data_IF_466453484405
#
_entry.id   IF_466453484405
#
_cell.length_a   1.000
_cell.length_b   1.000
_cell.length_c   1.000
_cell.angle_alpha   90.00
_cell.angle_beta   90.00
_cell.angle_gamma   90.00
#
_symmetry.space_group_name_H-M   'P 1'
#
loop_
_entity.id
_entity.type
_entity.pdbx_description
1 polymer ?
#
# COMPACT_ATOMS: atom_id res chain seq x y z
N UNK A 1 -6.36 6.95 -29.71
CA UNK A 1 -5.17 7.90 -29.43
C UNK A 1 -6.03 8.54 -27.72
N UNK A 2 -5.32 8.29 -26.56
CA UNK A 2 -5.98 9.14 -25.08
C UNK A 2 -5.41 10.10 -25.17
N UNK A 3 -6.17 11.50 -24.46
CA UNK A 3 -6.04 12.40 -24.72
C UNK A 3 -4.64 13.12 -24.14
N UNK A 4 -3.64 13.99 -24.49
CA UNK A 4 -2.76 14.23 -23.75
C UNK A 4 -2.87 14.43 -22.27
N UNK A 5 -1.73 14.36 -21.92
CA UNK A 5 -1.67 15.01 -20.12
C UNK A 5 -1.61 16.72 -20.25
N UNK A 6 -1.43 17.57 -21.31
CA UNK A 6 -1.64 18.46 -21.20
C UNK A 6 -3.57 18.43 -21.36
N UNK A 7 -4.00 17.84 -22.13
CA UNK A 7 -5.43 17.81 -22.12
C UNK A 7 -6.28 17.63 -21.11
N UNK A 8 -6.06 16.42 -20.49
CA UNK A 8 -6.18 15.83 -19.28
C UNK A 8 -6.24 16.88 -17.88
N UNK A 9 -5.25 17.48 -17.37
CA UNK A 9 -4.49 17.87 -16.32
C UNK A 9 -3.91 19.30 -16.67
N UNK A 10 -4.17 20.01 -17.77
CA UNK A 10 -3.40 21.65 -17.49
C UNK A 10 -4.33 22.45 -17.11
N UNK A 11 -5.62 22.21 -16.84
CA UNK A 11 -6.88 23.21 -16.02
C UNK A 11 -6.81 22.67 -14.94
N UNK A 12 -6.47 22.03 -14.47
CA UNK A 12 -6.26 21.34 -13.26
C UNK A 12 -5.12 21.56 -12.21
N UNK A 13 -3.59 21.53 -13.35
CA UNK A 13 -2.37 21.78 -12.22
C UNK A 13 -1.60 22.70 -13.29
N UNK A 14 -1.07 23.77 -12.74
CA UNK A 14 -0.52 24.88 -12.66
C UNK A 14 0.28 25.10 -11.94
N UNK A 15 1.20 26.83 -12.15
CA UNK A 15 1.81 26.89 -10.92
C UNK A 15 1.49 27.69 -9.71
N UNK A 16 0.00 28.45 -10.06
CA UNK A 16 -0.95 28.89 -8.94
C UNK A 16 -1.04 27.68 -7.92
N UNK A 17 -1.59 26.43 -8.58
CA UNK A 17 -2.07 24.93 -7.85
C UNK A 17 -1.38 24.21 -7.19
N UNK A 18 -0.09 24.33 -7.35
CA UNK A 18 1.51 24.12 -7.32
C UNK A 18 2.00 24.89 -5.82
N UNK A 19 1.78 26.05 -5.91
CA UNK A 19 1.80 27.51 -5.21
C UNK A 19 1.14 27.15 -3.66
N UNK A 20 -0.47 26.96 -4.09
CA UNK A 20 -1.30 26.59 -3.37
C UNK A 20 -1.00 25.59 -1.63
N UNK A 21 0.42 24.66 -2.39
CA UNK A 21 0.26 23.56 -1.43
C UNK A 21 1.74 23.78 -0.52
N UNK A 22 2.58 24.80 -0.79
CA UNK A 22 3.51 25.28 0.13
C UNK A 22 3.73 25.26 1.51
N UNK A 23 2.39 26.19 1.77
CA UNK A 23 1.73 25.81 3.44
C UNK A 23 1.35 24.02 4.10
N UNK A 24 1.52 23.22 3.01
CA UNK A 24 1.39 22.01 3.83
C UNK A 24 2.72 21.26 3.72
N UNK A 25 3.77 21.86 3.26
CA UNK A 25 4.96 21.09 2.82
C UNK A 25 6.14 21.63 4.00
N UNK A 26 5.80 23.09 4.39
CA UNK A 26 6.88 23.18 5.25
C UNK A 26 6.35 22.29 6.48
N UNK A 27 7.27 23.52 7.33
CA UNK A 27 7.50 23.04 8.76
C UNK A 27 6.32 22.57 9.82
N UNK A 28 6.13 21.68 10.83
CA UNK A 28 4.55 21.54 10.88
C UNK A 28 4.20 22.30 11.70
N UNK A 29 5.09 23.34 12.08
CA UNK A 29 4.63 24.16 13.47
C UNK A 29 4.14 25.25 12.68
N UNK A 30 3.81 25.48 11.43
CA UNK A 30 3.43 26.86 10.55
C UNK A 30 2.38 26.85 9.77
N UNK A 31 2.93 25.08 9.65
CA UNK A 31 1.87 23.97 8.26
C UNK A 31 0.23 23.76 8.42
N UNK A 32 -0.32 23.47 7.48
CA UNK A 32 -1.87 22.92 6.97
C UNK A 32 -1.73 21.65 6.28
N UNK A 33 -3.04 21.32 6.45
CA UNK A 33 -3.57 20.42 5.91
C UNK A 33 -3.69 20.78 4.10
N UNK A 34 -3.62 20.05 3.00
CA UNK A 34 -3.84 20.45 2.09
C UNK A 34 -5.38 20.64 1.47
N UNK A 35 -5.47 21.81 0.64
CA UNK A 35 -7.00 21.93 0.37
C UNK A 35 -7.87 20.90 -0.01
N UNK A 36 -9.21 20.78 0.86
CA UNK A 36 -9.80 20.32 0.95
C UNK A 36 -10.28 19.72 -0.59
N UNK A 37 -10.44 19.97 -2.20
CA UNK A 37 -10.57 19.72 -2.79
C UNK A 37 -9.49 18.06 -3.65
N UNK A 38 -8.42 17.90 -3.13
CA UNK A 38 -7.28 17.48 -3.12
C UNK A 38 -7.94 16.10 -2.49
N UNK A 39 -9.15 16.02 -1.78
CA UNK A 39 -9.37 14.81 -0.96
C UNK A 39 -10.55 14.34 -1.76
N UNK A 40 -11.24 15.15 -2.56
CA UNK A 40 -13.02 14.36 -3.25
C UNK A 40 -12.79 15.14 -4.64
N UNK A 41 -11.70 15.71 -5.49
CA UNK A 41 -12.05 15.58 -6.53
C UNK A 41 -11.69 15.05 -7.28
N UNK A 42 -12.63 13.94 -8.34
CA UNK A 42 -12.01 12.52 -9.22
C UNK A 42 -11.04 13.08 -10.24
N UNK A 43 -11.14 14.57 -11.16
CA UNK A 43 -10.34 14.55 -11.77
C UNK A 43 -8.40 14.44 -11.19
N UNK A 44 -8.50 15.13 -9.73
CA UNK A 44 -7.58 15.40 -8.97
C UNK A 44 -7.18 13.86 -8.79
N UNK A 45 -7.64 12.63 -8.36
CA UNK A 45 -7.74 11.49 -8.51
C UNK A 45 -6.98 11.30 -9.37
N UNK A 46 -7.26 11.36 -10.64
CA UNK A 46 -7.42 10.76 -12.04
C UNK A 46 -5.82 11.67 -12.02
N UNK A 47 -5.41 12.93 -12.28
CA UNK A 47 -3.82 13.19 -11.69
C UNK A 47 -3.06 12.62 -10.99
N UNK A 48 -3.14 12.00 -10.05
CA UNK A 48 -2.98 11.26 -8.72
C UNK A 48 -2.40 9.78 -8.99
N UNK A 49 -3.39 9.25 -9.80
CA UNK A 49 -3.08 7.90 -10.52
C UNK A 49 -1.89 8.02 -11.48
N UNK A 50 -1.85 9.02 -12.56
CA UNK A 50 -0.44 9.13 -13.48
C UNK A 50 0.52 9.66 -12.74
N UNK A 51 0.75 10.79 -11.63
CA UNK A 51 1.78 11.40 -10.76
C UNK A 51 2.29 10.39 -9.66
N UNK A 52 1.46 9.99 -9.11
CA UNK A 52 1.79 8.86 -8.09
C UNK A 52 1.97 7.51 -8.11
N UNK A 53 0.79 6.54 -8.67
CA UNK A 53 0.83 5.38 -8.53
C UNK A 53 2.03 4.97 -9.61
N UNK A 54 1.52 5.53 -11.10
CA UNK A 54 1.97 4.77 -12.12
C UNK A 54 3.48 5.13 -12.38
N UNK A 55 4.10 5.95 -10.91
CA UNK A 55 5.32 6.24 -10.81
C UNK A 55 6.09 5.86 -9.86
N UNK A 56 5.55 5.17 -9.46
CA UNK A 56 5.74 4.61 -7.67
C UNK A 56 5.85 3.33 -7.73
N UNK A 57 6.58 2.04 -7.03
CA UNK A 57 7.02 1.15 -6.54
C UNK A 57 5.65 1.03 -5.18
N UNK A 58 4.85 -0.43 -5.96
CA UNK A 58 3.63 -0.37 -5.62
C UNK A 58 3.53 -2.04 -4.47
N UNK A 59 3.44 -2.38 -3.57
CA UNK A 59 2.88 -3.68 -2.73
C UNK A 59 1.76 -3.94 -3.84
N UNK A 60 2.16 -5.22 -3.77
CA UNK A 60 1.26 -6.11 -4.51
C UNK A 60 0.90 -6.81 -3.83
N UNK A 61 1.59 -7.81 -2.64
CA UNK A 61 1.37 -8.61 -1.70
C UNK A 61 2.42 -9.07 -0.91
N UNK A 62 2.45 -10.48 -1.14
CA UNK A 62 3.58 -10.82 0.07
C UNK A 62 4.26 -12.21 -0.82
N UNK A 63 5.89 -12.33 -0.74
CA UNK A 63 5.99 -13.61 -1.76
C UNK A 63 5.85 -14.84 -1.05
N UNK A 64 5.68 -15.23 0.05
CA UNK A 64 5.26 -16.46 0.87
C UNK A 64 3.79 -16.66 0.48
N UNK A 65 3.06 -16.10 -0.37
CA UNK A 65 2.32 -16.79 -0.82
C UNK A 65 2.21 -17.37 -2.06
N UNK A 66 3.17 -17.18 -2.69
CA UNK A 66 3.73 -17.83 -3.95
C UNK A 66 4.71 -19.17 -3.29
N UNK A 67 4.09 -20.45 -3.40
CA UNK A 67 4.91 -21.50 -2.65
C UNK A 67 5.29 -22.01 -3.86
N UNK A 68 4.97 -22.78 -5.05
CA UNK A 68 5.67 -23.40 -5.57
C UNK A 68 5.49 -22.63 -7.46
N UNK A 69 5.82 -22.91 -8.57
CA UNK A 69 5.51 -22.33 -9.93
C UNK A 69 4.32 -22.61 -10.28
N UNK A 70 3.54 -21.78 -10.65
CA UNK A 70 2.02 -21.50 -11.00
C UNK A 70 1.64 -21.28 -10.02
N UNK A 71 1.90 -21.13 -9.00
CA UNK A 71 0.72 -20.43 -7.80
C UNK A 71 0.64 -19.27 -7.91
N UNK A 72 -0.29 -18.43 -8.10
CA UNK A 72 -0.54 -17.07 -8.45
C UNK A 72 -1.40 -16.44 -7.27
N UNK A 73 -1.53 -14.73 -7.53
CA UNK A 73 -2.56 -14.37 -6.95
C UNK A 73 -3.20 -12.63 -7.82
N UNK A 74 -3.94 -12.01 -7.36
CA UNK A 74 -4.93 -11.54 -7.76
C UNK A 74 -4.87 -9.88 -7.48
N UNK A 75 -4.51 -8.86 -7.82
CA UNK A 75 -4.71 -7.67 -7.51
C UNK A 75 -5.07 -6.10 -8.56
N UNK A 76 -5.86 -5.82 -8.19
CA UNK A 76 -6.18 -4.64 -8.79
C UNK A 76 -5.55 -3.10 -8.37
N UNK A 77 -4.92 -2.58 -9.29
CA UNK A 77 -4.03 -1.26 -8.66
C UNK A 77 -5.45 -0.19 -9.49
N UNK A 78 -5.53 0.80 -9.08
CA UNK A 78 -6.91 1.55 -9.96
C UNK A 78 -7.78 1.21 -10.42
N UNK A 79 -7.44 1.24 -11.66
CA UNK A 79 -8.23 0.70 -12.86
C UNK A 79 -7.67 -0.57 -13.72
N UNK A 80 -6.50 -1.34 -13.43
CA UNK A 80 -5.30 -2.40 -13.61
C UNK A 80 -5.61 -3.51 -13.22
N UNK A 81 -6.19 -4.70 -13.51
CA UNK A 81 -5.95 -6.09 -12.86
C UNK A 81 -5.02 -6.48 -13.32
N UNK A 82 -4.39 -7.02 -12.19
CA UNK A 82 -2.95 -7.57 -12.01
C UNK A 82 -2.44 -9.17 -11.52
N UNK A 83 -2.31 -9.70 -12.43
CA UNK A 83 -1.57 -11.02 -11.87
C UNK A 83 -0.34 -11.15 -11.22
N UNK A 84 0.05 -11.56 -9.96
CA UNK A 84 1.24 -11.67 -9.30
C UNK A 84 1.52 -13.60 -9.74
N UNK A 85 2.50 -13.98 -9.95
CA UNK A 85 3.29 -15.43 -10.16
C UNK A 85 4.00 -16.02 -10.05
N UNK A 86 4.11 -17.24 -9.67
CA UNK A 86 5.70 -17.46 -9.72
C UNK A 86 5.74 -18.39 -11.12
N UNK A 87 6.60 -18.16 -11.93
CA UNK A 87 6.87 -18.78 -12.94
C UNK A 87 7.80 -20.26 -12.81
N UNK A 88 7.90 -20.78 -13.79
CA UNK A 88 8.66 -22.24 -13.99
C UNK A 88 10.04 -22.13 -13.58
N UNK A 89 10.90 -21.32 -13.43
CA UNK A 89 12.20 -20.77 -12.77
C UNK A 89 12.51 -20.20 -11.92
N UNK A 90 11.03 -20.44 -10.74
CA UNK A 90 10.51 -19.72 -9.71
C UNK A 90 10.67 -18.34 -9.40
N UNK A 91 10.88 -17.68 -10.53
CA UNK A 91 10.80 -15.98 -10.40
C UNK A 91 9.30 -15.60 -10.44
N UNK A 92 9.24 -14.98 -9.69
CA UNK A 92 7.99 -13.87 -9.16
C UNK A 92 7.82 -13.00 -10.56
N UNK A 93 6.42 -13.06 -11.19
CA UNK A 93 6.79 -12.09 -12.30
C UNK A 93 4.64 -10.89 -11.82
N UNK A 94 4.78 -9.46 -12.10
CA UNK A 94 3.62 -9.24 -11.83
C UNK A 94 3.62 -8.97 -13.61
N UNK A 95 2.08 -9.23 -13.86
CA UNK A 95 1.52 -9.14 -15.54
C UNK A 95 0.08 -8.56 -15.15
N UNK A 96 -0.44 -7.80 -16.51
CA UNK A 96 -1.54 -7.51 -16.66
C UNK A 96 -2.96 -8.88 -16.73
N UNK A 97 -3.47 -8.70 -16.12
CA UNK A 97 -4.80 -10.14 -16.33
C UNK A 97 -5.58 -9.63 -17.06
N UNK A 98 -5.05 -9.25 -18.27
CA UNK A 98 -5.99 -8.65 -19.06
C UNK A 98 -5.58 -9.64 -20.33
N UNK A 99 -6.50 -10.39 -21.28
CA UNK A 99 -6.10 -10.73 -22.22
C UNK A 99 -5.85 -10.65 -23.25
N UNK A 100 -5.30 -10.29 -24.38
CA UNK A 100 -4.87 -9.48 -25.04
C UNK A 100 -5.92 -9.68 -26.61
N UNK A 101 -6.91 -10.45 -26.19
CA UNK A 101 -7.82 -10.91 -27.51
C UNK A 101 -8.75 -9.63 -27.70
N UNK A 102 -9.85 -9.72 -26.66
CA UNK A 102 -10.83 -8.83 -26.14
C UNK A 102 -11.08 -8.23 -25.05
N UNK A 103 -9.89 -8.59 -23.80
CA UNK A 103 -9.64 -7.77 -22.67
C UNK A 103 -10.36 -8.25 -21.27
N UNK A 104 -10.58 -9.54 -21.36
CA UNK A 104 -11.33 -11.04 -20.47
C UNK A 104 -10.21 -10.88 -19.59
N UNK A 105 -10.86 -10.84 -18.05
CA UNK A 105 -10.09 -11.40 -17.22
C UNK A 105 -9.09 -12.89 -17.22
N UNK A 106 -8.17 -12.98 -17.19
CA UNK A 106 -7.39 -14.41 -17.36
C UNK A 106 -7.50 -15.48 -15.62
N UNK A 107 -7.67 -14.58 -14.66
CA UNK A 107 -8.09 -15.33 -13.40
C UNK A 107 -8.45 -13.92 -12.53
N UNK A 108 -8.52 -14.65 -11.42
CA UNK A 108 -9.42 -13.58 -10.19
C UNK A 108 -8.99 -14.00 -8.66
N UNK A 109 -8.94 -13.66 -8.17
CA UNK A 109 -8.32 -13.80 -6.71
C UNK A 109 -7.13 -15.16 -6.43
N UNK A 110 -7.05 -16.07 -6.24
CA UNK A 110 -5.81 -16.36 -6.25
C UNK A 110 -6.03 -17.94 -6.18
N UNK A 111 -4.45 -18.72 -6.83
CA UNK A 111 -4.62 -20.14 -7.14
C UNK A 111 -3.54 -21.08 -7.49
N UNK A 112 -3.71 -22.02 -8.25
CA UNK A 112 -2.37 -22.98 -8.86
C UNK A 112 -2.96 -23.00 -10.28
N UNK A 113 -2.10 -22.89 -11.04
CA UNK A 113 -2.10 -23.39 -12.44
C UNK A 113 -0.83 -24.82 -12.72
N UNK A 114 -1.88 -25.62 -12.73
CA UNK A 114 -1.19 -27.36 -12.76
C UNK A 114 -0.98 -27.60 -14.03
N UNK A 115 -1.36 -26.74 -14.95
CA UNK A 115 -0.49 -26.71 -16.60
C UNK A 115 0.60 -26.07 -16.79
N UNK A 116 0.55 -24.93 -15.98
CA UNK A 116 1.47 -23.95 -16.11
C UNK A 116 0.66 -22.73 -17.53
N UNK A 117 -0.39 -23.07 -17.77
CA UNK A 117 -1.33 -21.77 -18.58
C UNK A 117 -2.28 -21.19 -17.99
N UNK A 118 -2.45 -19.87 -18.18
CA UNK A 118 -3.82 -18.79 -18.08
C UNK A 118 -4.21 -19.02 -19.36
N UNK A 119 -5.15 -19.82 -19.15
CA UNK A 119 -6.45 -20.11 -20.44
C UNK A 119 -7.70 -18.93 -20.31
N UNK A 120 -7.82 -18.19 -20.85
CA UNK A 120 -8.97 -17.12 -21.15
C UNK A 120 -10.03 -17.48 -21.13
N UNK A 121 -10.88 -17.91 -20.00
CA UNK A 121 -12.47 -18.37 -20.30
C UNK A 121 -13.29 -18.09 -21.30
N UNK A 122 -13.24 -16.59 -22.09
CA UNK A 122 -14.38 -16.22 -23.27
C UNK A 122 -13.68 -16.61 -24.31
N UNK A 123 -12.40 -17.13 -24.96
CA UNK A 123 -12.09 -17.85 -26.33
C UNK A 123 -10.85 -18.88 -26.05
N UNK A 124 -10.46 -18.96 -24.74
CA UNK A 124 -9.61 -20.23 -24.81
C UNK A 124 -7.84 -19.81 -25.22
N UNK A 125 -7.82 -18.56 -25.34
CA UNK A 125 -6.44 -17.90 -25.55
C UNK A 125 -5.78 -18.29 -24.11
N UNK A 126 -4.55 -18.71 -24.60
CA UNK A 126 -3.96 -19.40 -23.46
C UNK A 126 -2.38 -18.75 -23.00
N UNK A 127 -2.01 -18.64 -22.32
CA UNK A 127 -0.52 -17.83 -21.67
C UNK A 127 0.44 -18.96 -20.96
N UNK A 128 1.64 -18.66 -21.32
CA UNK A 128 2.23 -19.57 -20.35
C UNK A 128 2.52 -18.31 -18.76
N UNK A 129 3.40 -19.06 -18.13
CA UNK A 129 3.48 -18.28 -16.65
C UNK A 129 4.54 -17.16 -16.90
N UNK A 130 4.75 -16.99 -18.01
CA UNK A 130 5.76 -15.42 -18.41
C UNK A 130 5.09 -14.64 -19.60
N UNK A 131 3.61 -14.89 -19.37
CA UNK A 131 2.64 -13.80 -20.58
C UNK A 131 2.57 -14.62 -21.70
N UNK A 132 3.41 -15.20 -22.41
CA UNK A 132 3.59 -15.57 -23.87
C UNK A 132 2.13 -16.46 -24.22
N UNK A 133 1.46 -15.60 -25.67
CA UNK A 133 0.47 -16.72 -26.10
C UNK A 133 1.19 -17.92 -26.28
N UNK A 134 0.19 -18.73 -26.09
CA UNK A 134 0.39 -20.37 -26.36
C UNK A 134 -0.11 -21.01 -27.34
N UNK A 135 -1.58 -20.54 -27.22
CA UNK A 135 -2.71 -21.41 -28.06
C UNK A 135 -3.43 -19.64 -28.18
N UNK A 136 -4.15 -19.72 -29.41
CA UNK A 136 -5.50 -19.01 -30.17
C UNK A 136 -5.68 -19.55 -30.99
N UNK A 137 -7.00 -20.57 -30.30
CA UNK A 137 -8.12 -21.40 -31.69
C UNK A 137 -8.60 -20.27 -32.86
N UNK A 138 -8.48 -21.42 -33.69
CA UNK A 138 -8.97 -20.64 -35.17
C UNK A 138 -8.61 -19.21 -35.55
N UNK A 139 -7.27 -18.77 -34.93
CA UNK A 139 -6.33 -17.59 -35.48
C UNK A 139 -5.72 -17.96 -36.68
N UNK A 140 -5.91 -19.18 -37.48
CA UNK A 140 -4.82 -19.70 -37.99
C UNK A 140 -4.88 -19.00 -39.70
N UNK A 141 -6.19 -18.68 -40.02
CA UNK A 141 -6.60 -17.79 -40.83
C UNK A 141 -6.91 -16.52 -40.87
N UNK A 142 -6.41 -15.77 -40.39
CA UNK A 142 -6.27 -14.77 -39.47
C UNK A 142 -4.97 -14.06 -40.47
N UNK A 143 -4.79 -12.87 -41.32
CA UNK A 143 -4.03 -12.47 -41.83
C UNK A 143 -3.22 -11.51 -40.97
N UNK A 144 -1.91 -11.64 -41.25
CA UNK A 144 -1.22 -11.31 -40.16
C UNK A 144 -0.58 -11.62 -38.93
N UNK A 145 -1.64 -12.55 -37.99
CA UNK A 145 -1.29 -12.67 -36.67
C UNK A 145 -0.25 -13.69 -36.54
N UNK A 146 0.76 -12.90 -36.02
CA UNK A 146 1.60 -14.00 -35.37
C UNK A 146 1.18 -13.81 -33.85
N UNK A 147 1.31 -15.46 -33.15
CA UNK A 147 1.17 -15.67 -31.98
C UNK A 147 2.66 -14.97 -31.27
N UNK A 148 3.87 -15.01 -31.84
CA UNK A 148 5.06 -15.02 -30.93
C UNK A 148 5.00 -13.48 -30.46
N UNK A 149 4.74 -13.03 -31.25
CA UNK A 149 4.52 -11.45 -31.13
C UNK A 149 3.36 -10.99 -29.86
N UNK A 150 2.62 -11.69 -29.47
CA UNK A 150 1.74 -11.04 -28.15
C UNK A 150 2.20 -12.17 -26.80
N UNK A 151 2.32 -10.94 -25.93
CA UNK A 151 2.98 -11.07 -24.59
C UNK A 151 1.69 -10.48 -23.70
N UNK A 152 1.33 -10.78 -22.58
CA UNK A 152 0.79 -10.11 -21.56
C UNK A 152 1.87 -9.07 -20.97
N UNK A 153 1.22 -7.45 -21.25
CA UNK A 153 2.29 -6.92 -20.36
C UNK A 153 2.83 -6.76 -18.92
N UNK A 154 4.21 -6.66 -19.19
CA UNK A 154 4.93 -6.99 -17.91
C UNK A 154 5.11 -5.80 -16.96
N UNK A 155 4.88 -5.69 -15.54
CA UNK A 155 5.50 -4.71 -14.85
C UNK A 155 6.77 -4.81 -14.42
N UNK A 156 7.76 -4.08 -14.03
CA UNK A 156 8.80 -4.23 -13.21
C UNK A 156 8.72 -4.51 -11.88
N UNK A 157 9.66 -5.54 -11.28
CA UNK A 157 9.25 -6.85 -10.44
C UNK A 157 10.53 -6.27 -9.15
N UNK A 158 10.46 -6.11 -7.78
CA UNK A 158 11.68 -6.19 -7.05
C UNK A 158 10.88 -6.63 -5.35
N UNK A 159 11.81 -7.98 -5.30
CA UNK A 159 11.42 -8.67 -3.77
C UNK A 159 12.08 -7.30 -2.51
N UNK A 160 11.47 -6.96 -1.42
CA UNK A 160 11.98 -6.15 -0.31
C UNK A 160 11.13 -7.11 0.81
N UNK A 161 12.55 -7.38 1.83
CA UNK A 161 11.68 -7.42 2.79
C UNK A 161 10.57 -8.88 2.49
N UNK A 162 10.70 -10.01 2.09
CA UNK A 162 9.22 -10.89 1.83
C UNK A 162 8.21 -9.73 1.18
N UNK A 163 7.76 -9.04 1.21
CA UNK A 163 6.79 -7.98 -0.39
C UNK A 163 7.05 -8.12 -1.75
N UNK A 164 6.62 -8.16 -2.17
CA UNK A 164 6.81 -8.26 -4.10
C UNK A 164 6.19 -6.72 -4.26
N UNK A 165 7.06 -6.01 -4.85
CA UNK A 165 6.28 -4.63 -5.13
C UNK A 165 6.69 -4.77 -6.93
N UNK A 166 5.85 -3.78 -7.56
CA UNK A 166 5.77 -3.58 -8.91
C UNK A 166 5.47 -2.72 -9.61
N UNK A 167 6.11 -1.82 -10.73
CA UNK A 167 6.37 -0.60 -11.24
C UNK A 167 6.19 -0.63 -12.58
N UNK A 168 4.90 0.29 -13.37
CA UNK A 168 4.47 0.43 -14.26
C UNK A 168 5.74 0.80 -15.37
N UNK A 169 6.25 2.06 -15.17
CA UNK A 169 7.43 1.93 -16.03
C UNK A 169 8.38 0.86 -15.90
N UNK A 170 9.40 0.36 -17.08
CA UNK A 170 10.23 -0.67 -17.29
C UNK A 170 11.60 0.36 -16.52
N UNK A 171 12.06 -0.85 -16.28
CA UNK A 171 13.88 -0.53 -15.76
C UNK A 171 13.61 0.70 -14.59
N UNK A 172 12.52 0.87 -13.91
CA UNK A 172 13.22 1.86 -12.68
C UNK A 172 13.91 2.24 -11.55
N UNK A 173 14.76 3.24 -10.95
CA UNK A 173 15.26 3.17 -10.30
C UNK A 173 15.23 1.80 -8.66
N UNK A 174 15.88 1.15 -8.35
CA UNK A 174 15.91 -0.15 -7.35
C UNK A 174 15.05 0.82 -5.95
N UNK A 175 14.62 0.40 -5.51
CA UNK A 175 13.61 0.33 -4.18
C UNK A 175 14.92 0.34 -2.74
N UNK A 176 14.63 -0.62 -2.97
CA UNK A 176 15.88 -1.10 -1.99
C UNK A 176 16.63 0.09 -1.01
N UNK A 177 17.47 1.10 -1.94
CA UNK A 177 18.32 1.98 -1.43
C UNK A 177 17.45 2.95 -0.53
N UNK A 178 16.13 3.04 -1.04
CA UNK A 178 15.41 4.53 -0.47
C UNK A 178 14.24 3.94 0.56
N UNK A 179 14.86 2.58 0.94
CA UNK A 179 13.91 2.32 2.68
C UNK A 179 15.05 1.70 3.39
N UNK A 180 16.26 2.47 3.65
CA UNK A 180 17.69 1.79 4.36
C UNK A 180 17.12 1.79 5.84
N UNK A 181 16.09 3.41 6.43
CA UNK A 181 16.01 3.31 7.54
C UNK A 181 15.14 1.98 7.91
N UNK A 182 13.96 1.66 7.29
CA UNK A 182 13.23 0.88 7.69
C UNK A 182 13.66 -0.72 7.49
N UNK A 183 14.31 -0.71 6.33
CA UNK A 183 15.65 -2.15 6.66
C UNK A 183 16.06 -2.40 8.22
N UNK A 184 17.04 -1.14 8.39
CA UNK A 184 17.68 -1.06 9.71
C UNK A 184 16.58 -1.17 10.85
N UNK A 185 15.36 -0.85 10.89
CA UNK A 185 14.52 -1.32 12.20
C UNK A 185 13.91 -2.47 12.33
N UNK A 186 13.72 -2.95 10.72
CA UNK A 186 12.89 -4.18 10.25
C UNK A 186 14.27 -5.42 10.75
N UNK A 187 15.14 -5.16 10.50
CA UNK A 187 16.63 -6.04 10.95
C UNK A 187 16.43 -7.17 11.81
N UNK A 188 15.64 -6.54 13.16
CA UNK A 188 15.64 -7.47 14.37
C UNK A 188 14.35 -8.31 14.18
N UNK A 189 13.36 -7.79 13.95
CA UNK A 189 12.40 -8.48 13.38
C UNK A 189 11.89 -9.85 12.87
N UNK A 190 13.06 -9.71 11.50
CA UNK A 190 13.33 -10.51 10.78
C UNK A 190 12.20 -11.05 9.91
N UNK A 191 11.36 -9.59 9.07
CA UNK A 191 10.76 -9.73 8.08
C UNK A 191 10.23 -10.64 6.72
N UNK A 192 11.48 -10.45 6.14
CA UNK A 192 11.81 -11.30 5.49
C UNK A 192 11.43 -13.06 5.10
N UNK A 193 11.86 -13.44 6.91
CA UNK A 193 11.52 -14.59 7.09
C UNK A 193 10.48 -14.83 7.78
N UNK A 194 9.56 -14.23 7.99
CA UNK A 194 7.56 -14.36 8.87
C UNK A 194 6.98 -14.55 8.15
N UNK A 195 5.88 -15.66 8.93
CA UNK A 195 5.42 -16.02 7.99
C UNK A 195 4.03 -15.07 7.49
N UNK A 196 3.32 -14.88 6.54
CA UNK A 196 2.20 -14.03 6.55
C UNK A 196 0.78 -14.98 6.75
N UNK A 197 0.00 -14.79 7.25
CA UNK A 197 -1.79 -15.09 7.31
C UNK A 197 -2.35 -14.53 6.42
N UNK A 198 -3.46 -15.51 5.61
CA UNK A 198 -4.63 -14.96 4.92
C UNK A 198 -4.98 -13.89 5.34
N UNK A 199 -4.81 -12.75 3.99
CA UNK A 199 -5.52 -11.33 3.77
C UNK A 199 -6.50 -11.53 3.85
N UNK A 200 -7.38 -10.29 4.44
CA UNK A 200 -8.49 -9.94 4.37
C UNK A 200 -9.04 -8.41 3.70
N UNK A 201 -9.61 -8.49 2.42
CA UNK A 201 -10.35 -7.65 2.01
C UNK A 201 -11.35 -6.89 3.00
N UNK A 202 -11.22 -5.44 3.37
CA UNK A 202 -12.45 -4.55 3.98
C UNK A 202 -12.68 -3.50 2.67
N UNK A 203 -13.88 -3.75 1.62
CA UNK A 203 -13.84 -2.89 0.52
C UNK A 203 -14.95 -1.98 0.90
N UNK A 204 -14.87 -0.79 0.06
CA UNK A 204 -15.84 0.11 -0.14
C UNK A 204 -16.12 0.85 1.14
N UNK A 205 -14.60 1.62 1.38
CA UNK A 205 -14.90 2.46 2.67
C UNK A 205 -14.57 3.86 1.86
N UNK A 206 -15.27 4.83 2.58
CA UNK A 206 -16.08 5.89 1.61
C UNK A 206 -14.68 7.29 1.95
N UNK A 207 -13.86 6.74 2.09
CA UNK A 207 -12.96 8.24 2.17
C UNK A 207 -11.77 8.37 1.05
N UNK A 208 -11.03 9.07 0.78
CA UNK A 208 -9.59 9.14 -0.01
C UNK A 208 -8.74 8.26 0.61
N UNK A 209 -7.67 7.76 -0.14
CA UNK A 209 -7.11 7.14 -0.11
C UNK A 209 -5.64 8.04 0.71
N UNK A 210 -5.65 9.29 1.00
CA UNK A 210 -4.79 10.37 1.59
C UNK A 210 -5.30 9.99 3.36
N UNK A 211 -6.64 10.73 3.39
CA UNK A 211 -7.35 10.22 4.76
C UNK A 211 -7.40 9.18 5.55
N UNK A 212 -7.13 8.18 5.21
CA UNK A 212 -6.37 6.83 5.20
C UNK A 212 -4.82 6.76 5.94
N UNK A 213 -4.08 7.35 5.02
CA UNK A 213 -2.49 7.35 5.33
C UNK A 213 -2.21 8.47 6.44
N UNK A 214 -3.04 9.50 6.40
CA UNK A 214 -2.75 10.24 7.20
C UNK A 214 -3.52 9.92 8.53
N UNK A 215 -4.40 9.39 9.01
CA UNK A 215 -4.79 9.04 10.00
C UNK A 215 -3.64 7.79 10.80
N UNK A 216 -3.75 7.11 9.71
CA UNK A 216 -2.77 6.03 10.48
C UNK A 216 -1.35 6.38 10.97
N UNK A 217 -0.54 7.23 10.34
CA UNK A 217 0.80 8.42 10.87
C UNK A 217 0.70 9.23 11.49
N UNK A 218 -0.30 9.73 12.01
CA UNK A 218 -0.14 10.21 13.01
C UNK A 218 -0.72 10.28 14.44
N UNK A 219 0.33 10.72 15.61
CA UNK A 219 -0.11 9.58 16.67
C UNK A 219 -1.16 10.96 17.57
N UNK A 220 -1.59 11.94 17.28
CA UNK A 220 -2.22 13.57 17.92
C UNK A 220 -3.55 12.36 18.22
N UNK A 221 -4.28 11.68 17.22
CA UNK A 221 -5.96 10.91 17.68
C UNK A 221 -5.85 10.41 18.72
N UNK A 222 -4.92 9.46 18.80
CA UNK A 222 -4.56 7.88 19.30
C UNK A 222 -5.22 8.05 20.85
N UNK A 223 -4.79 9.65 21.75
CA UNK A 223 -4.95 9.41 22.81
C UNK A 223 -6.43 10.10 23.27
N UNK A 224 -7.14 10.50 22.10
CA UNK A 224 -8.63 11.12 22.24
C UNK A 224 -9.40 9.90 21.56
N UNK A 225 -9.15 9.16 20.37
CA UNK A 225 -10.48 8.84 19.41
C UNK A 225 -10.31 7.07 20.22
N UNK A 226 -8.55 6.54 20.65
CA UNK A 226 -8.71 5.52 21.10
C UNK A 226 -8.51 4.80 22.52
N UNK A 227 -9.42 5.51 23.01
CA UNK A 227 -9.48 5.40 24.65
C UNK A 227 -9.85 3.94 24.59
N UNK A 228 -8.92 3.54 25.89
CA UNK A 228 -9.41 1.79 26.39
C UNK A 228 -7.91 1.52 25.23
N UNK A 229 -8.23 0.79 24.49
CA UNK A 229 -7.26 -0.31 23.69
C UNK A 229 -5.71 0.53 23.17
N UNK A 230 -5.42 1.87 23.35
CA UNK A 230 -3.92 2.63 23.23
C UNK A 230 -3.75 2.56 24.40
N UNK A 231 -4.53 3.48 25.85
CA UNK A 231 -4.12 3.80 26.78
C UNK A 231 -2.53 3.40 27.35
N UNK A 232 -2.22 2.46 26.91
CA UNK A 232 -0.26 1.58 27.16
C UNK A 232 0.62 2.14 26.27
N UNK A 233 0.30 2.92 25.36
CA UNK A 233 1.04 3.69 23.80
C UNK A 233 1.12 5.05 24.17
N UNK A 234 1.71 5.40 24.78
CA UNK A 234 1.26 7.29 25.19
C UNK A 234 2.70 8.15 25.03
N UNK A 235 4.07 7.23 24.44
CA UNK A 235 5.42 7.84 24.17
C UNK A 235 5.10 8.40 22.93
N UNK A 236 5.57 10.12 22.19
CA UNK A 236 5.63 9.63 20.93
C UNK A 236 7.16 10.19 20.50
N UNK A 237 7.61 9.75 19.38
CA UNK A 237 8.81 10.22 18.91
C UNK A 237 8.34 10.28 17.48
N UNK A 238 9.25 11.13 16.19
CA UNK A 238 9.57 11.25 14.96
C UNK A 238 10.40 10.84 14.27
N UNK A 239 10.71 10.14 13.13
CA UNK A 239 12.05 10.10 12.48
C UNK A 239 11.76 11.14 11.59
N UNK A 240 13.17 11.71 11.42
CA UNK A 240 12.97 12.53 10.03
C UNK A 240 13.16 12.21 9.15
N UNK A 241 12.44 12.63 7.93
CA UNK A 241 12.06 11.97 6.56
C UNK A 241 12.86 13.12 5.72
N UNK A 242 13.46 12.73 4.64
CA UNK A 242 14.42 13.17 3.99
C UNK A 242 13.88 13.12 2.02
N UNK A 243 14.17 13.91 1.35
CA UNK A 243 13.32 13.20 0.07
C UNK A 243 13.85 12.36 -0.58
N UNK A 244 14.83 11.67 -0.44
CA UNK A 244 15.30 10.72 -1.19
C UNK A 244 14.41 8.86 -0.55
N UNK A 245 14.27 9.67 0.38
CA UNK A 245 13.59 8.16 1.19
C UNK A 245 12.20 8.07 1.19
N UNK A 246 11.78 6.78 0.85
CA UNK A 246 10.51 6.18 0.33
C UNK A 246 9.82 5.74 1.72
N UNK A 247 9.89 6.19 2.99
CA UNK A 247 9.72 5.59 4.04
C UNK A 247 9.39 6.93 5.30
N UNK A 248 8.13 6.69 5.43
CA UNK A 248 7.76 7.50 6.63
C UNK A 248 7.72 7.03 8.12
N UNK A 249 8.03 7.43 9.43
CA UNK A 249 8.27 6.55 10.50
C UNK A 249 7.49 7.50 11.96
N UNK A 250 7.34 6.94 12.62
CA UNK A 250 7.34 7.04 13.64
C UNK A 250 6.91 6.25 15.02
N UNK A 251 8.17 6.11 16.05
CA UNK A 251 7.69 5.50 16.85
C UNK A 251 6.90 5.97 18.58
N UNK A 252 6.17 4.41 18.51
CA UNK A 252 4.98 4.90 19.87
C UNK A 252 5.28 4.10 20.94
N UNK A 253 5.93 5.01 22.09
CA UNK A 253 6.41 4.02 23.15
C UNK A 253 5.24 3.52 23.88
N UNK A 254 5.32 2.62 24.95
CA UNK A 254 4.79 1.99 25.68
C UNK A 254 5.05 2.42 27.22
N UNK A 255 4.50 1.87 27.94
CA UNK A 255 4.56 2.36 29.73
C UNK A 255 5.18 1.14 29.89
N UNK A 256 5.03 -0.32 29.18
CA UNK A 256 5.60 -1.37 29.63
C UNK A 256 6.32 -1.96 28.41
N UNK A 257 6.84 -3.12 28.52
CA UNK A 257 7.70 -4.17 27.50
C UNK A 257 6.87 -4.97 27.03
N UNK A 258 6.49 -5.56 25.56
CA UNK A 258 5.87 -5.98 25.21
C UNK A 258 4.12 -5.83 25.09
N UNK A 259 4.18 -4.37 24.77
CA UNK A 259 2.44 -4.11 24.70
C UNK A 259 1.77 -4.45 23.10
N UNK A 260 0.66 -4.47 23.10
CA UNK A 260 0.18 -4.97 22.40
C UNK A 260 -1.37 -4.59 22.37
N UNK A 261 -2.59 -4.14 20.58
CA UNK A 261 -3.36 -3.56 20.78
C UNK A 261 -4.61 -4.60 21.13
N UNK A 262 -4.71 -4.94 22.70
CA UNK A 262 -6.03 -5.97 22.75
C UNK A 262 -6.27 -5.85 24.20
N UNK A 263 -7.56 -6.26 24.70
CA UNK A 263 -7.85 -5.77 26.33
C UNK A 263 -6.67 -6.05 27.63
N UNK A 264 -6.21 -6.77 27.36
CA UNK A 264 -4.90 -7.10 27.79
C UNK A 264 -3.45 -6.53 27.89
N UNK A 265 -3.13 -5.23 26.96
CA UNK A 265 -2.32 -4.78 26.43
C UNK A 265 -0.97 -4.94 26.53
N UNK A 266 -0.94 -6.37 25.95
CA UNK A 266 0.21 -7.16 26.11
C UNK A 266 0.57 -8.26 24.82
N UNK A 267 1.69 -8.53 24.64
CA UNK A 267 1.66 -9.43 23.30
C UNK A 267 1.05 -10.62 23.51
N UNK A 268 0.17 -11.37 22.69
CA UNK A 268 -0.39 -12.72 22.86
C UNK A 268 0.69 -14.03 22.45
N UNK A 269 1.06 -13.36 21.45
CA UNK A 269 2.53 -14.63 21.03
C UNK A 269 3.79 -13.92 21.51
N UNK A 270 4.42 -15.29 22.11
CA UNK A 270 6.05 -14.79 21.99
C UNK A 270 7.05 -13.96 21.62
N UNK A 271 7.49 -12.95 22.31
CA UNK A 271 7.78 -11.85 21.84
C UNK A 271 9.33 -12.15 21.12
N UNK A 272 9.61 -11.27 19.54
CA UNK A 272 10.33 -11.37 19.06
C UNK A 272 11.84 -12.33 19.77
N UNK A 273 12.69 -13.11 19.96
CA UNK A 273 14.00 -12.96 20.84
C UNK A 273 14.76 -11.88 20.56
N UNK A 274 14.60 -11.63 19.55
CA UNK A 274 16.07 -10.91 18.61
C UNK A 274 15.57 -9.18 19.27
N UNK A 275 14.85 -8.87 18.88
CA UNK A 275 14.36 -7.18 19.62
C UNK A 275 15.18 -6.66 20.69
N UNK A 276 15.63 -5.45 20.59
CA UNK A 276 16.11 -4.89 21.62
C UNK A 276 15.07 -4.36 22.87
N UNK A 277 15.61 -3.73 24.04
CA UNK A 277 14.91 -2.93 24.64
C UNK A 277 14.16 -2.03 24.46
N UNK A 278 14.76 -1.91 23.43
CA UNK A 278 13.71 -0.45 23.04
C UNK A 278 12.88 -0.33 22.09
N UNK A 279 12.97 -1.51 21.21
CA UNK A 279 12.32 -1.90 19.98
C UNK A 279 10.70 -3.03 20.94
N UNK A 280 11.17 -3.52 22.18
CA UNK A 280 10.23 -4.48 22.93
C UNK A 280 9.16 -3.48 23.99
N UNK A 281 9.44 -1.83 23.83
CA UNK A 281 9.02 -0.62 24.84
C UNK A 281 8.29 0.16 23.38
N UNK A 282 8.04 -0.33 22.60
CA UNK A 282 7.02 0.84 21.29
C UNK A 282 6.62 -0.01 20.02
N UNK A 283 5.72 0.65 19.60
CA UNK A 283 5.01 0.13 18.27
C UNK A 283 6.19 1.20 17.51
N UNK A 284 6.24 0.53 15.89
CA UNK A 284 6.66 1.70 15.20
C UNK A 284 5.74 1.27 13.90
N UNK A 285 5.10 2.33 13.67
CA UNK A 285 4.47 2.96 12.78
C UNK A 285 5.60 3.23 11.36
N UNK A 286 5.00 2.98 10.76
CA UNK A 286 5.55 2.98 9.19
C UNK A 286 4.58 3.36 8.05
N UNK A 287 5.31 3.45 7.13
CA UNK A 287 4.59 3.98 6.03
C UNK A 287 5.42 3.65 4.99
N UNK A 288 5.37 2.75 3.44
CA UNK A 288 5.86 3.13 2.15
C UNK A 288 4.60 3.79 1.42
N UNK A 289 4.85 5.23 1.06
CA UNK A 289 3.75 5.44 0.35
C UNK A 289 3.90 5.17 -1.37
N UNK A 290 2.40 5.09 -1.82
CA UNK A 290 1.68 5.61 -1.36
C UNK A 290 0.42 4.57 -0.38
N UNK A 291 1.10 2.96 -0.81
CA UNK A 291 0.04 2.14 -0.27
C UNK A 291 0.55 1.34 1.14
N UNK A 292 1.34 0.81 1.47
CA UNK A 292 1.53 0.19 2.30
C UNK A 292 1.79 1.16 3.88
N UNK A 293 0.86 1.03 4.82
CA UNK A 293 1.18 1.44 6.04
C UNK A 293 1.33 0.52 6.90
N UNK A 294 2.01 0.48 7.46
CA UNK A 294 2.38 -1.17 8.91
C UNK A 294 2.62 -0.65 10.10
N UNK A 295 2.46 -1.66 11.21
CA UNK A 295 3.17 -1.56 12.56
C UNK A 295 4.18 -2.75 12.61
N UNK A 296 5.30 -2.98 13.08
CA UNK A 296 5.77 -3.15 13.88
C UNK A 296 5.24 -3.35 15.37
N UNK A 297 5.07 -4.46 16.02
CA UNK A 297 5.11 -5.09 17.53
C UNK A 297 6.15 -5.94 18.14
N UNK A 298 6.38 -6.10 18.96
CA UNK A 298 6.96 -7.08 19.81
C UNK A 298 6.90 -8.61 19.25
N UNK A 299 5.77 -8.95 18.96
CA UNK A 299 5.67 -10.56 18.51
C UNK A 299 4.73 -10.43 17.59
N UNK A 300 4.72 -9.62 16.19
CA UNK A 300 4.10 -9.60 15.31
C UNK A 300 4.50 -8.42 14.54
N UNK A 301 4.30 -8.50 13.00
CA UNK A 301 3.97 -7.28 11.91
C UNK A 301 2.30 -7.37 11.64
N UNK A 302 1.99 -6.20 11.81
CA UNK A 302 0.86 -6.29 10.76
C UNK A 302 0.90 -4.69 9.75
N UNK A 303 0.06 -5.00 8.71
CA UNK A 303 0.55 -4.27 7.27
C UNK A 303 -1.02 -3.77 6.66
N UNK A 304 -1.48 -2.69 5.72
CA UNK A 304 -2.77 -2.55 5.28
C UNK A 304 -1.74 -2.04 3.82
N UNK A 305 -3.05 -3.10 2.68
CA UNK A 305 -2.40 -2.28 1.24
C UNK A 305 -3.60 -1.41 1.50
N UNK A 306 -3.47 -0.07 1.09
CA UNK A 306 -4.79 1.22 0.63
C UNK A 306 -4.45 1.13 -0.41
N UNK A 307 -5.82 0.45 -1.00
CA UNK A 307 -6.29 0.37 -2.57
C UNK A 307 -7.24 1.36 -3.24
N UNK A 308 -7.14 2.29 -3.93
CA UNK A 308 -8.09 3.13 -4.43
C UNK A 308 -9.06 2.85 -5.49
N UNK A 309 -10.48 2.97 -4.85
CA UNK A 309 -10.96 3.16 -5.49
C UNK A 309 -11.78 4.21 -6.39
N UNK A 310 -10.78 5.51 -6.12
CA UNK A 310 -11.68 6.56 -6.16
C UNK A 310 -11.36 8.09 -5.37
N UNK A 311 -11.64 8.79 -5.81
CA UNK A 311 -11.17 9.90 -4.82
C UNK A 311 -11.91 10.35 -3.42
N UNK A 312 -13.20 9.24 -3.11
CA UNK A 312 -13.48 9.22 -1.93
C UNK A 312 -14.11 7.35 -1.97
N UNK A 313 -13.38 6.73 -1.98
CA UNK A 313 -13.45 5.09 -1.76
C UNK A 313 -12.44 4.50 -2.15
N UNK A 314 -12.04 3.51 -1.39
CA UNK A 314 -10.91 2.46 -1.10
C UNK A 314 -11.54 1.13 -0.32
N UNK A 315 -10.48 0.53 -0.46
CA UNK A 315 -10.53 -0.83 -0.02
C UNK A 315 -9.03 -1.28 0.58
N UNK A 316 -9.38 -1.67 1.39
CA UNK A 316 -8.06 -1.81 2.70
C UNK A 316 -7.71 -3.79 2.88
N UNK A 317 -7.04 -3.91 2.39
CA UNK A 317 -6.27 -5.44 2.55
C UNK A 317 -5.14 -5.00 3.96
N UNK A 318 -6.17 -6.18 4.89
CA UNK A 318 -5.32 -6.32 5.96
C UNK A 318 -4.36 -7.33 5.85
N UNK A 319 -3.30 -7.46 6.35
CA UNK A 319 -2.61 -8.58 6.43
C UNK A 319 -1.63 -8.84 8.02
N UNK A 320 -1.28 -9.76 8.02
CA UNK A 320 -1.11 -10.29 9.40
C UNK A 320 0.63 -11.35 9.27
N UNK A 321 1.69 -10.27 10.10
CA UNK A 321 2.86 -11.44 9.44
C UNK A 321 3.22 -11.95 10.93
N UNK A 322 3.36 -13.14 10.89
CA UNK A 322 4.02 -13.63 12.27
C UNK A 322 5.90 -14.59 12.29
N UNK A 323 6.31 -14.57 13.33
CA UNK A 323 7.40 -15.45 13.10
C UNK A 323 7.16 -16.65 13.18
N UNK A 324 8.10 -17.54 11.84
CA UNK A 324 7.68 -19.08 12.06
C UNK A 324 7.49 -20.30 13.06
N UNK A 325 8.27 -19.54 14.09
CA UNK A 325 8.08 -20.74 15.36
C UNK A 325 6.49 -20.50 16.21
N UNK A 326 6.04 -19.06 16.26
CA UNK A 326 4.46 -18.19 16.40
C UNK A 326 3.30 -19.77 16.30
N UNK A 327 3.73 -20.06 14.77
CA UNK A 327 2.63 -21.45 14.54
C UNK A 327 2.22 -22.72 14.97
N UNK A 328 3.45 -22.51 15.83
CA UNK A 328 3.66 -24.22 16.90
C UNK A 328 2.75 -23.61 18.27
N UNK A 329 2.50 -22.34 18.46
CA UNK A 329 1.94 -22.24 20.01
C UNK A 329 1.13 -22.59 20.21
N UNK A 330 0.43 -23.28 21.31
CA UNK A 330 -1.03 -23.88 21.58
C UNK A 330 -2.13 -22.54 20.93
N UNK A 331 -2.92 -23.33 20.89
CA UNK A 331 -4.03 -22.12 20.17
C UNK A 331 -3.65 -21.24 19.89
N UNK A 332 -2.32 -21.66 18.94
CA UNK A 332 -2.11 -20.44 17.90
C UNK A 332 -3.62 -19.83 17.23
N UNK A 333 -4.20 -20.09 16.36
CA UNK A 333 -5.56 -20.28 15.94
C UNK A 333 -6.29 -19.09 16.66
N UNK A 334 -6.68 -19.21 17.65
CA UNK A 334 -7.80 -18.30 18.92
C UNK A 334 -6.81 -17.14 19.03
N UNK A 335 -5.46 -16.81 19.34
CA UNK A 335 -4.48 -16.30 19.50
C UNK A 335 -5.01 -15.13 17.98
N UNK A 336 -4.38 -15.27 17.08
CA UNK A 336 -4.50 -14.95 15.93
C UNK A 336 -6.28 -14.07 15.94
N UNK A 337 -7.29 -14.97 16.25
CA UNK A 337 -8.25 -13.85 16.06
C UNK A 337 -8.80 -12.87 17.44
N UNK A 338 -8.11 -13.37 18.65
CA UNK A 338 -7.92 -12.26 19.13
C UNK A 338 -6.72 -11.22 18.72
N UNK A 339 -5.86 -10.97 17.89
CA UNK A 339 -5.09 -10.03 17.63
C UNK A 339 -6.08 -9.18 16.58
N UNK A 340 -6.75 -10.09 15.74
CA UNK A 340 -7.29 -9.50 14.71
C UNK A 340 -8.64 -8.75 15.23
N UNK A 341 -9.12 -9.38 15.97
CA UNK A 341 -10.54 -8.45 17.15
C UNK A 341 -9.54 -7.19 17.81
N UNK A 342 -8.45 -7.24 18.14
CA UNK A 342 -7.89 -6.07 18.57
C UNK A 342 -7.54 -5.07 17.89
N UNK A 343 -6.93 -5.24 16.26
CA UNK A 343 -6.54 -5.06 15.28
C UNK A 343 -7.72 -3.89 14.52
N UNK A 344 -9.61 -4.60 14.86
CA UNK A 344 -10.80 -4.03 14.25
C UNK A 344 -11.01 -3.29 15.46
N UNK A 345 -10.93 -3.47 16.62
CA UNK A 345 -11.61 -2.33 17.54
C UNK A 345 -11.09 -1.34 17.60
N UNK A 346 -9.99 -0.89 16.85
CA UNK A 346 -9.21 0.09 17.03
C UNK A 346 -9.89 0.71 15.67
N UNK A 347 -9.38 0.12 14.76
CA UNK A 347 -9.85 0.39 13.04
C UNK A 347 -11.27 1.14 12.90
N UNK A 348 -12.24 0.37 13.73
CA UNK A 348 -13.68 0.45 13.88
C UNK A 348 -13.74 2.08 13.93
N UNK A 349 -12.97 2.21 15.05
CA UNK A 349 -13.18 3.74 15.57
C UNK A 349 -12.54 4.48 14.46
N UNK A 350 -11.69 4.25 14.08
CA UNK A 350 -11.09 5.04 12.91
C UNK A 350 -12.11 5.30 11.93
N UNK A 351 -12.90 4.45 11.23
CA UNK A 351 -13.62 4.28 9.80
C UNK A 351 -15.14 5.40 10.28
N UNK A 352 -14.81 5.54 11.71
CA UNK A 352 -16.14 6.55 12.37
C UNK A 352 -15.36 8.00 11.76
N UNK A 353 -14.45 8.03 12.45
CA UNK A 353 -13.77 9.34 12.12
C UNK A 353 -13.30 9.67 10.64
N UNK A 354 -12.66 9.08 9.87
CA UNK A 354 -12.27 9.08 8.51
C UNK A 354 -13.50 9.32 7.80
N UNK A 355 -14.96 8.77 7.96
CA UNK A 355 -15.69 8.70 7.20
C UNK A 355 -16.54 10.39 6.77
N UNK A 356 -16.30 10.80 8.73
CA UNK A 356 -17.32 11.81 9.41
C UNK A 356 -15.72 13.53 8.53
N UNK A 357 -14.68 12.50 8.31
CA UNK A 357 -13.38 13.57 7.69
C UNK A 357 -13.92 14.06 6.68
N UNK A 358 -13.83 12.88 5.66
CA UNK A 358 -14.36 13.09 4.22
C UNK A 358 -16.02 13.57 3.80
N UNK A 359 -16.44 13.52 4.93
CA UNK A 359 -17.48 14.50 4.75
C UNK A 359 -17.98 15.94 4.98
N UNK A 360 -16.69 15.67 5.96
CA UNK A 360 -16.54 17.17 6.20
C UNK A 360 -15.55 17.86 5.42
N UNK A 361 -14.47 17.20 4.56
CA UNK A 361 -13.72 17.84 3.33
C UNK A 361 -14.99 18.46 2.70
N UNK A 362 -16.45 17.60 1.82
CA UNK A 362 -16.95 18.21 1.16
C UNK A 362 -17.62 19.56 1.72
N UNK A 363 -18.05 19.87 2.84
CA UNK A 363 -18.76 21.11 2.75
C UNK A 363 -18.19 22.60 2.60
N UNK A 364 -18.79 23.67 2.33
CA UNK A 364 -18.52 24.92 1.54
C UNK A 364 -17.72 25.77 2.90
N UNK A 365 -17.90 25.19 3.86
CA UNK A 365 -16.92 25.38 5.15
C UNK A 365 -16.34 24.88 6.00
N UNK A 366 -15.46 23.83 5.11
CA UNK A 366 -14.21 22.42 5.11
C UNK A 366 -12.79 23.84 5.25
N UNK A 367 -12.08 23.33 6.30
CA UNK A 367 -11.33 24.30 6.87
C UNK A 367 -9.99 23.95 6.14
N UNK A 368 -9.09 24.48 5.63
CA UNK A 368 -7.94 24.21 5.74
C UNK A 368 -6.98 24.09 7.07
N UNK A 369 -6.92 23.41 7.95
CA UNK A 369 -6.66 22.82 9.21
C UNK A 369 -5.09 23.27 9.56
N UNK A 370 -4.30 23.65 10.47
CA UNK A 370 -3.34 23.92 10.93
C UNK A 370 -3.16 22.47 11.13
N UNK A 371 -1.62 22.04 11.39
CA UNK A 371 -1.17 21.26 12.08
C UNK A 371 -1.23 21.17 13.56
N UNK A 372 -1.31 20.11 14.44
CA UNK A 372 -0.67 19.93 15.79
C UNK A 372 0.86 19.57 15.17
N UNK A 373 2.05 19.62 16.32
CA UNK A 373 3.30 19.07 16.16
C UNK A 373 3.40 17.61 16.32
N UNK A 374 2.22 17.02 16.54
CA UNK A 374 2.16 15.36 16.68
C UNK A 374 1.52 14.81 15.33
N UNK A 375 1.65 15.99 14.21
CA UNK A 375 1.00 15.59 12.94
C UNK A 375 2.37 16.12 11.78
N UNK A 376 3.44 15.72 12.69
CA UNK A 376 4.95 15.67 11.90
C UNK A 376 5.16 14.87 10.26
N UNK A 377 4.30 13.39 11.05
CA UNK A 377 4.31 12.57 9.69
C UNK A 377 3.41 13.02 8.43
N UNK A 378 2.40 13.88 8.84
CA UNK A 378 1.62 14.14 7.83
C UNK A 378 2.09 15.08 7.02
N UNK A 379 2.65 16.22 7.78
CA UNK A 379 3.67 17.33 6.56
C UNK A 379 4.73 16.49 5.90
N UNK A 380 5.42 15.55 6.86
CA UNK A 380 6.52 14.59 5.93
C UNK A 380 5.70 13.77 4.70
N UNK A 381 4.26 13.24 4.57
CA UNK A 381 4.02 12.62 3.46
C UNK A 381 3.00 14.20 2.75
N UNK A 382 2.89 15.10 2.64
CA UNK A 382 2.85 16.44 2.39
C UNK A 382 4.03 16.54 1.10
N UNK A 383 5.15 16.88 1.94
CA UNK A 383 6.38 16.86 1.08
C UNK A 383 6.96 15.98 0.27
N UNK A 384 6.53 14.61 0.35
CA UNK A 384 6.72 13.51 -0.59
C UNK A 384 5.96 13.68 -1.52
N UNK A 385 3.89 13.73 -1.24
CA UNK A 385 3.37 13.85 -2.22
C UNK A 385 3.78 15.54 -3.89
N UNK A 386 3.65 16.42 -2.38
CA UNK A 386 3.53 17.33 -3.25
C UNK A 386 5.19 17.21 -4.83
N UNK A 387 6.18 16.90 -3.72
CA UNK A 387 7.69 16.67 -4.90
C UNK A 387 7.11 15.99 -6.33
N UNK A 388 6.68 14.89 -6.00
CA UNK A 388 6.02 14.02 -7.00
C UNK A 388 5.38 14.71 -7.92
N UNK A 389 4.07 15.16 -7.28
CA UNK A 389 3.26 16.26 -8.33
C UNK A 389 3.55 17.31 -9.10
N UNK A 390 4.60 18.27 -8.49
CA UNK A 390 5.31 18.78 -8.81
C UNK A 390 6.41 18.29 -10.37
N UNK A 391 7.03 17.42 -9.63
CA UNK A 391 8.34 16.21 -10.98
C UNK A 391 6.93 15.63 -12.16
N UNK A 392 6.11 14.80 -11.74
CA UNK A 392 5.12 15.23 -12.91
C UNK A 392 4.82 16.11 -13.88
N UNK A 393 4.46 16.70 -13.27
CA UNK A 393 3.67 18.46 -13.92
C UNK A 393 4.90 19.03 -14.74
N UNK A 394 6.01 19.16 -14.32
CA UNK A 394 7.12 19.65 -15.23
C UNK A 394 7.80 18.69 -15.88
N UNK A 395 7.59 17.22 -15.90
CA UNK A 395 7.91 16.43 -16.64
C UNK A 395 6.62 16.25 -17.97
N UNK A 396 5.36 16.87 -17.69
CA UNK A 396 4.80 16.99 -18.71
C UNK A 396 4.23 18.46 -19.01
N UNK A 397 5.14 19.00 -18.97
CA UNK A 397 4.92 20.84 -19.40
C UNK A 397 3.81 20.99 -18.92
N UNK A 398 3.25 20.90 -18.05
CA UNK A 398 1.91 21.77 -17.11
C UNK A 398 2.43 22.28 -16.45
N UNK A 399 3.36 23.16 -15.56
CA UNK A 399 4.11 23.99 -15.52
C UNK A 399 5.25 24.36 -15.94
#
# INVERSE_FOLDING_TARGET
MFASPQQRFGHLVNAERLESMQPSVGDVADGCYFPPEFYTSEEWFGFEKEAIYYRSWLCVGRADFLKAPGDYFTITINDDPLLVVMDDEGTIRVMSAVCQHRGHLLAEDAGHKETGLFRCPLHFWSFDLRGRLRHAPEMGRTNNFNRDEICLPQLSVELWQGFVFAHFEPDPPSLAPTLTKLADEMANYGVAEMVSLPTMDIPDYPWNWKVMLENFMEPYHNAYLHKGIHDFALGHGFVEHTPDENVIMHPTGFDRADGAFNPLHKALLPPIPALTSEQRNRVMFAMIPPMVPLGLVPDHMFYFLVLPGGANRITIRVGLCVPPEALQVRNFGKIIDWIVDGIMMYNDQDVVADTAVQKGLRSRFAPRGRFSWKETTVAQLNRWLYQRYRAYAESQALV
#
